data_IF_947773970951
#
_entry.id   IF_947773970951
#
_cell.length_a   1.000
_cell.length_b   1.000
_cell.length_c   1.000
_cell.angle_alpha   90.00
_cell.angle_beta   90.00
_cell.angle_gamma   90.00
#
_symmetry.space_group_name_H-M   'P 1'
#
loop_
_entity.id
_entity.type
_entity.pdbx_description
1 polymer ?
#
# COMPACT_ATOMS: atom_id res chain seq x y z
N UNK A 1 -0.64 -5.13 17.30
CA UNK A 1 -0.05 -4.23 15.74
C UNK A 1 -0.96 -5.28 14.71
N UNK A 2 -1.11 -4.62 13.34
CA UNK A 2 -1.78 -5.15 12.14
C UNK A 2 -0.79 -5.13 11.19
N UNK A 3 -0.41 -6.44 11.12
CA UNK A 3 0.96 -6.51 9.68
C UNK A 3 0.06 -6.24 8.23
N UNK A 4 0.98 -5.54 7.76
CA UNK A 4 0.52 -4.93 6.09
C UNK A 4 -0.07 -6.27 5.17
N UNK A 5 0.18 -7.45 5.44
CA UNK A 5 -0.19 -8.64 5.01
C UNK A 5 -1.59 -8.58 5.30
N UNK A 6 -2.20 -8.22 5.76
CA UNK A 6 -3.30 -8.21 6.56
C UNK A 6 -4.20 -7.46 6.03
N UNK A 7 -3.65 -5.95 5.55
CA UNK A 7 -4.71 -4.67 4.71
C UNK A 7 -4.60 -5.33 3.50
N UNK A 8 -4.09 -6.34 2.32
CA UNK A 8 -4.34 -6.33 0.94
C UNK A 8 -4.48 -5.64 0.29
N UNK A 9 -3.76 -4.50 0.25
CA UNK A 9 -3.85 -3.39 -0.47
C UNK A 9 -4.71 -3.89 -2.29
N UNK A 10 -3.62 -4.90 -2.63
CA UNK A 10 -3.56 -5.04 -4.23
C UNK A 10 -5.33 -5.64 -4.46
N UNK A 11 -5.50 -6.37 -3.86
CA UNK A 11 -7.59 -6.63 -3.71
C UNK A 11 -8.28 -5.98 -3.31
N UNK A 12 -7.92 -4.91 -2.85
CA UNK A 12 -8.78 -3.15 -2.26
C UNK A 12 -8.87 -2.44 -3.20
N UNK A 13 -7.78 -2.35 -3.79
CA UNK A 13 -6.99 -1.49 -5.07
C UNK A 13 -8.03 -2.17 -6.42
N UNK A 14 -7.43 -3.16 -6.47
CA UNK A 14 -8.80 -3.66 -7.90
C UNK A 14 -9.90 -4.03 -7.95
N UNK A 15 -10.52 -4.15 -6.47
CA UNK A 15 -11.99 -4.03 -6.32
C UNK A 15 -12.61 -1.96 -5.98
N UNK A 16 -11.22 -1.37 -5.85
CA UNK A 16 -11.75 0.05 -6.31
C UNK A 16 -12.02 0.33 -7.33
N UNK A 17 -11.55 -0.20 -8.74
CA UNK A 17 -11.22 0.20 -9.66
C UNK A 17 -12.36 0.04 -10.35
N UNK A 18 -12.94 -1.80 -9.65
CA UNK A 18 -13.96 -1.85 -10.75
C UNK A 18 -15.35 -1.54 -9.91
N UNK A 19 -15.26 -0.93 -8.71
CA UNK A 19 -16.42 -0.61 -7.99
C UNK A 19 -16.89 0.97 -8.00
N UNK A 20 -15.65 1.50 -7.63
CA UNK A 20 -15.35 3.36 -6.95
C UNK A 20 -16.58 4.14 -7.50
N UNK A 21 -16.74 3.84 -8.93
CA UNK A 21 -17.31 4.24 -9.84
C UNK A 21 -16.99 6.17 -9.89
N UNK A 22 -15.45 6.30 -9.47
CA UNK A 22 -14.98 7.71 -9.92
C UNK A 22 -15.52 8.39 -11.03
N UNK A 23 -16.13 9.50 -10.88
CA UNK A 23 -16.53 10.38 -11.34
C UNK A 23 -15.50 11.30 -12.53
N UNK A 24 -14.50 11.59 -11.51
CA UNK A 24 -13.81 12.59 -12.64
C UNK A 24 -12.19 11.44 -13.32
N UNK A 25 -11.68 12.19 -14.07
CA UNK A 25 -10.70 11.61 -14.97
C UNK A 25 -9.09 11.40 -14.12
N UNK A 26 -8.76 12.14 -12.92
CA UNK A 26 -7.56 12.48 -12.46
C UNK A 26 -8.14 11.36 -11.35
N UNK A 27 -9.03 11.48 -10.58
CA UNK A 27 -9.01 10.12 -9.54
C UNK A 27 -8.76 8.86 -10.40
N UNK A 28 -9.54 8.93 -11.11
CA UNK A 28 -9.56 6.98 -12.06
C UNK A 28 -8.16 6.87 -12.37
N UNK A 29 -7.44 8.01 -12.78
CA UNK A 29 -5.62 7.67 -13.22
C UNK A 29 -4.70 7.61 -11.96
N UNK A 30 -5.24 8.17 -11.08
CA UNK A 30 -4.47 8.18 -9.53
C UNK A 30 -4.92 6.81 -8.93
N UNK A 31 -5.90 5.98 -8.86
CA UNK A 31 -6.31 4.93 -8.55
C UNK A 31 -5.64 4.12 -9.20
N UNK A 32 -5.72 4.07 -10.93
CA UNK A 32 -4.81 2.93 -11.47
C UNK A 32 -3.47 3.22 -11.51
N UNK A 33 -3.33 4.28 -11.32
CA UNK A 33 -1.39 4.38 -11.18
C UNK A 33 -1.01 4.08 -9.52
N UNK A 34 -1.58 4.06 -8.76
CA UNK A 34 -1.82 3.44 -7.39
C UNK A 34 -1.52 1.77 -7.31
N UNK A 35 -2.64 1.16 -8.00
CA UNK A 35 -2.51 -0.30 -8.07
C UNK A 35 -1.29 -0.48 -8.97
N UNK A 36 -0.99 0.08 -10.53
CA UNK A 36 0.47 0.00 -11.21
C UNK A 36 1.66 -0.11 -9.98
N UNK A 37 1.83 1.01 -9.49
CA UNK A 37 2.55 1.44 -8.23
C UNK A 37 2.88 0.35 -7.44
N UNK A 38 1.61 -0.16 -7.03
CA UNK A 38 1.35 -1.03 -5.97
C UNK A 38 1.73 -2.66 -6.14
N UNK A 39 1.62 -3.16 -7.79
CA UNK A 39 1.85 -3.96 -8.22
C UNK A 39 3.29 -4.48 -8.18
N UNK A 40 3.98 -3.40 -9.03
CA UNK A 40 5.25 -2.97 -9.35
C UNK A 40 5.94 -3.73 -8.29
N UNK A 41 5.78 -2.53 -7.18
CA UNK A 41 6.53 -2.97 -5.48
C UNK A 41 6.31 -4.48 -5.38
N UNK A 42 5.01 -5.41 -4.96
CA UNK A 42 4.79 -6.28 -4.52
C UNK A 42 5.67 -7.20 -4.85
N UNK A 43 5.66 -7.23 -6.37
CA UNK A 43 6.57 -7.79 -7.86
C UNK A 43 8.19 -8.42 -7.61
N UNK A 44 8.45 -7.53 -6.69
CA UNK A 44 9.99 -6.92 -6.14
C UNK A 44 10.18 -8.04 -5.32
N UNK A 45 10.93 -9.32 -4.90
CA UNK A 45 11.62 -9.50 -4.07
C UNK A 45 11.60 -8.82 -2.53
N UNK A 46 11.09 -9.86 -1.75
CA UNK A 46 11.30 -8.63 -0.22
C UNK A 46 11.74 -8.23 0.31
N UNK A 47 13.21 -8.45 -0.07
CA UNK A 47 14.16 -7.44 0.42
C UNK A 47 14.74 -6.06 -0.38
N UNK A 48 13.85 -6.41 -1.29
CA UNK A 48 13.85 -4.95 -2.79
C UNK A 48 12.73 -4.28 -2.79
N UNK A 49 11.48 -4.33 -1.71
CA UNK A 49 10.57 -3.79 -1.47
C UNK A 49 10.83 -2.44 -0.55
N UNK A 50 10.79 -0.83 -0.92
CA UNK A 50 11.17 -0.12 -0.31
C UNK A 50 9.35 0.60 0.24
N UNK A 51 9.55 1.21 1.44
CA UNK A 51 8.83 1.72 2.40
C UNK A 51 8.14 3.30 1.57
N UNK A 52 9.05 3.90 0.85
CA UNK A 52 8.58 5.00 -0.11
C UNK A 52 7.48 4.64 -1.55
N UNK A 53 7.08 3.68 -2.05
CA UNK A 53 6.74 3.29 -2.50
C UNK A 53 5.10 3.48 -1.85
N UNK A 54 5.03 2.69 -0.70
CA UNK A 54 3.97 2.94 0.11
C UNK A 54 3.31 4.54 0.73
N UNK A 55 4.39 5.06 0.65
CA UNK A 55 4.07 6.54 0.73
C UNK A 55 3.51 7.00 -0.78
N UNK A 56 4.15 6.99 -1.44
CA UNK A 56 3.50 7.50 -3.13
C UNK A 56 1.72 6.47 -3.12
N UNK A 57 1.63 5.61 -3.22
CA UNK A 57 0.60 5.05 -3.24
C UNK A 57 -0.32 5.75 -2.45
N UNK A 58 0.20 5.48 -0.82
CA UNK A 58 -1.13 6.82 -0.21
C UNK A 58 -1.23 8.28 -0.29
N UNK A 59 -0.20 8.77 -0.84
CA UNK A 59 -0.72 10.01 -1.56
C UNK A 59 -1.75 9.78 -2.54
N UNK A 60 -1.01 9.12 -3.61
CA UNK A 60 -2.47 8.88 -4.68
C UNK A 60 -3.84 8.83 -4.36
N UNK A 61 -3.73 8.05 -3.20
CA UNK A 61 -5.46 7.84 -2.71
C UNK A 61 -5.84 9.38 -1.67
N UNK A 62 -4.71 9.84 -1.51
CA UNK A 62 -5.32 10.89 -0.90
C UNK A 62 -5.55 12.07 -1.54
N UNK A 63 -4.77 12.08 -2.67
CA UNK A 63 -5.81 13.24 -4.07
C UNK A 63 -6.91 12.34 -4.20
N UNK A 64 -7.43 11.29 -4.92
CA UNK A 64 -8.50 11.03 -4.56
C UNK A 64 -10.17 11.95 -3.50
N UNK A 65 -9.30 11.66 -2.03
CA UNK A 65 -9.97 11.94 -1.10
C UNK A 65 -9.97 12.94 -0.89
N UNK A 66 -9.55 13.93 -1.14
CA UNK A 66 -9.18 15.42 -1.10
C UNK A 66 -10.22 15.87 -2.21
N UNK A 67 -9.80 15.09 -3.70
CA UNK A 67 -11.07 15.27 -4.65
C UNK A 67 -12.61 14.84 -4.01
N UNK A 68 -12.97 14.44 -3.92
CA UNK A 68 -14.38 13.98 -3.28
C UNK A 68 -14.65 14.67 -2.36
N UNK A 69 -13.99 14.71 -1.11
CA UNK A 69 -13.79 15.82 -0.13
C UNK A 69 -14.43 17.14 -0.69
N UNK A 70 -13.62 17.67 -1.60
CA UNK A 70 -13.94 18.78 -2.30
C UNK A 70 -15.04 18.75 -3.11
N UNK A 71 -15.87 17.73 -3.46
CA UNK A 71 -17.06 17.64 -4.79
C UNK A 71 -16.60 17.72 -5.69
N UNK A 72 -15.30 17.36 -6.19
CA UNK A 72 -15.22 17.46 -7.68
C UNK A 72 -14.77 16.06 -7.98
N UNK A 73 -14.88 15.42 -7.59
CA UNK A 73 -15.12 13.60 -7.59
C UNK A 73 -16.26 13.10 -7.31
N UNK A 74 -17.22 12.55 -7.82
CA UNK A 74 -18.10 11.61 -7.02
C UNK A 74 -17.58 10.23 -6.76
N UNK A 75 -18.12 9.54 -5.79
CA UNK A 75 -17.78 7.96 -5.41
C UNK A 75 -19.04 7.02 -5.15
N UNK A 76 -19.13 5.70 -5.45
CA UNK A 76 -19.46 5.04 -4.57
C UNK A 76 -19.32 4.89 -3.13
N UNK A 77 -20.45 5.13 -2.42
CA UNK A 77 -20.81 5.28 -1.02
C UNK A 77 -20.01 3.88 -0.20
N UNK A 78 -20.70 3.04 -1.12
CA UNK A 78 -19.78 1.64 -0.13
C UNK A 78 -18.31 1.71 -0.38
N UNK A 79 -17.28 2.33 -1.33
CA UNK A 79 -16.31 2.43 -1.83
C UNK A 79 -15.67 3.76 -0.94
N UNK A 80 -15.91 4.63 -0.45
CA UNK A 80 -15.50 5.25 -0.10
C UNK A 80 -14.75 5.47 1.24
N UNK A 81 -15.36 4.18 1.88
CA UNK A 81 -14.68 3.80 3.47
C UNK A 81 -13.68 3.43 2.98
N UNK A 82 -13.70 2.26 2.21
CA UNK A 82 -12.07 1.45 1.91
C UNK A 82 -11.23 2.16 1.19
N UNK A 83 -11.88 3.36 0.61
CA UNK A 83 -10.41 4.20 0.28
C UNK A 83 -9.90 5.10 1.52
N UNK A 84 -10.80 5.42 2.10
CA UNK A 84 -10.13 5.94 3.55
C UNK A 84 -9.20 5.25 4.34
N UNK A 85 -9.72 3.58 4.45
CA UNK A 85 -9.04 2.84 5.23
C UNK A 85 -7.88 2.47 4.94
N UNK A 86 -7.90 2.26 3.38
CA UNK A 86 -7.03 1.96 2.70
C UNK A 86 -5.48 2.80 2.79
N UNK A 87 -5.98 3.99 2.67
CA UNK A 87 -4.84 5.28 2.84
C UNK A 87 -4.07 5.49 3.62
N UNK A 88 -5.03 5.28 5.32
CA UNK A 88 -4.87 5.55 6.65
C UNK A 88 -3.93 4.51 7.02
N UNK A 89 -4.37 2.85 6.57
CA UNK A 89 -3.30 1.91 6.97
C UNK A 89 -2.05 1.82 5.99
N UNK A 90 -1.85 2.54 4.73
CA UNK A 90 -0.68 2.67 4.26
C UNK A 90 -0.03 3.57 4.74
N UNK A 91 -0.64 4.74 5.77
CA UNK A 91 0.23 5.29 6.11
C UNK A 91 0.51 5.17 7.95
N UNK A 92 -0.11 4.45 8.48
CA UNK A 92 -0.06 3.98 9.54
C UNK A 92 0.68 2.66 9.62
N UNK A 93 0.80 1.76 8.91
CA UNK A 93 2.12 0.79 8.47
C UNK A 93 3.58 1.67 7.84
N UNK A 94 3.60 2.45 7.35
CA UNK A 94 4.91 3.97 6.88
C UNK A 94 5.24 4.24 8.80
N UNK A 95 4.76 5.05 9.52
CA UNK A 95 4.71 5.61 10.91
C UNK A 95 5.27 4.45 12.06
N UNK A 96 4.68 2.78 11.82
CA UNK A 96 5.36 2.27 12.49
C UNK A 96 6.78 1.57 12.16
N UNK A 97 7.13 1.92 11.55
CA UNK A 97 8.46 1.15 10.60
C UNK A 97 8.02 -0.89 10.34
N UNK A 98 6.89 -0.60 9.60
CA UNK A 98 6.35 -2.35 9.32
C UNK A 98 7.33 -2.94 8.45
N UNK A 99 8.09 -3.58 8.63
CA UNK A 99 8.93 -4.15 7.72
C UNK A 99 8.13 -4.70 6.67
N UNK A 100 8.15 -4.61 5.28
CA UNK A 100 7.99 -5.34 4.45
C UNK A 100 7.91 -6.89 4.25
N UNK A 101 8.31 -7.63 4.98
CA UNK A 101 9.13 -8.97 5.09
C UNK A 101 7.87 -9.79 6.18
N UNK A 102 8.00 -10.99 6.22
CA UNK A 102 8.05 -11.33 6.90
C UNK A 102 9.03 -12.30 7.69
N UNK A 103 8.97 -11.95 9.23
CA UNK A 103 9.86 -12.41 10.11
C UNK A 103 10.43 -13.83 9.69
N UNK A 104 11.28 -13.90 8.50
CA UNK A 104 12.43 -14.85 8.84
C UNK A 104 13.13 -15.31 9.87
N UNK A 105 13.09 -15.94 10.41
CA UNK A 105 13.90 -16.23 12.03
C UNK A 105 15.39 -15.83 11.71
N UNK A 106 15.45 -14.61 12.65
CA UNK A 106 17.12 -14.39 13.04
C UNK A 106 17.50 -15.54 13.64
N UNK A 107 17.35 -16.76 13.42
CA UNK A 107 18.64 -18.12 14.28
C UNK A 107 18.44 -19.12 12.54
N UNK A 108 19.57 -18.27 12.01
CA UNK A 108 20.19 -19.70 11.07
C UNK A 108 21.67 -19.27 11.14
N UNK A 109 22.74 -19.99 11.52
CA UNK A 109 23.75 -19.77 11.45
C UNK A 109 24.49 -18.47 12.20
N UNK A 110 24.69 -18.59 13.44
CA UNK A 110 26.27 -18.10 14.02
C UNK A 110 27.48 -18.66 13.42
N UNK A 111 28.06 -17.10 12.78
CA UNK A 111 29.21 -17.26 12.46
C UNK A 111 30.05 -17.54 13.64
N UNK A 112 30.72 -18.98 13.50
CA UNK A 112 31.66 -19.13 14.46
C UNK A 112 32.87 -20.24 12.80
N UNK A 113 33.10 -19.58 11.79
CA UNK A 113 33.87 -20.16 11.40
C UNK A 113 35.24 -18.89 11.31
N UNK A 114 36.19 -18.52 12.48
CA UNK A 114 36.94 -18.47 13.14
C UNK A 114 37.76 -19.43 13.22
N UNK A 115 38.62 -20.48 12.75
CA UNK A 115 39.25 -21.48 13.05
C UNK A 115 40.24 -20.38 13.50
N UNK A 116 41.19 -20.29 14.73
CA UNK A 116 42.52 -20.22 15.40
C UNK A 116 43.06 -21.35 15.66
N UNK A 117 44.59 -21.39 14.07
CA UNK A 117 45.26 -21.92 14.90
C UNK A 117 46.43 -21.42 13.42
#
# INVERSE_FOLDING_TARGET
MRNIANIKPSAILVSLIQSAKLSNTVSRIALRDANIQWRAHISKPSQLRDQQTMLDVAAQLRLIIRQVSQKQCGIKRMSWSTLVYLEADLRSAYAQNINLEPLLDIVAANSEHSEVA
#
